data_IF_592889054259
#
_entry.id   IF_592889054259
#
_cell.length_a   1.000
_cell.length_b   1.000
_cell.length_c   1.000
_cell.angle_alpha   90.00
_cell.angle_beta   90.00
_cell.angle_gamma   90.00
#
_symmetry.space_group_name_H-M   'P 1'
#
loop_
_entity.id
_entity.type
_entity.pdbx_description
1 polymer ?
#
# COMPACT_ATOMS: atom_id res chain seq x y z
N UNK A 1 -31.62 7.88 -19.24
CA UNK A 1 -30.60 7.98 -18.61
C UNK A 1 -29.96 7.06 -18.01
N UNK A 2 -28.69 7.03 -18.48
CA UNK A 2 -27.37 5.91 -18.08
C UNK A 2 -26.65 6.67 -16.89
N UNK A 3 -26.15 6.06 -15.66
CA UNK A 3 -25.22 7.09 -15.19
C UNK A 3 -23.69 5.73 -14.50
N UNK A 4 -22.91 6.01 -14.55
CA UNK A 4 -21.53 5.07 -13.96
C UNK A 4 -20.71 5.67 -13.11
N UNK A 5 -20.04 5.08 -12.24
CA UNK A 5 -19.52 4.97 -11.24
C UNK A 5 -18.35 3.85 -11.00
N UNK A 6 -17.47 4.26 -10.35
CA UNK A 6 -16.49 3.24 -9.52
C UNK A 6 -16.50 3.50 -8.44
N UNK A 7 -16.46 1.92 -7.82
CA UNK A 7 -16.12 1.40 -6.61
C UNK A 7 -15.04 1.19 -6.14
N UNK A 8 -14.13 0.97 -5.57
CA UNK A 8 -12.86 0.41 -5.52
C UNK A 8 -12.91 -0.56 -4.84
N UNK A 9 -14.09 -1.07 -3.58
CA UNK A 9 -14.35 -1.91 -2.40
C UNK A 9 -14.57 -2.81 -3.31
N UNK A 10 -15.26 -2.53 -4.63
CA UNK A 10 -16.24 -3.57 -5.36
C UNK A 10 -15.31 -3.59 -6.59
N UNK A 11 -14.12 -3.41 -7.01
CA UNK A 11 -13.62 -3.19 -8.73
C UNK A 11 -14.11 -3.36 -9.45
N UNK A 12 -14.38 -4.92 -9.22
CA UNK A 12 -15.07 -5.75 -10.43
C UNK A 12 -15.82 -5.58 -10.79
N UNK A 13 -17.49 -5.07 -9.68
CA UNK A 13 -18.81 -4.67 -9.97
C UNK A 13 -18.67 -3.50 -10.99
N UNK A 14 -19.38 -3.96 -12.28
CA UNK A 14 -20.44 -2.64 -13.25
C UNK A 14 -21.00 -1.86 -12.15
N UNK A 15 -20.60 -0.66 -12.00
CA UNK A 15 -21.40 0.47 -11.44
C UNK A 15 -22.14 1.39 -12.38
N UNK A 16 -23.13 0.32 -13.19
CA UNK A 16 -24.32 1.46 -13.73
C UNK A 16 -25.36 1.09 -13.47
N UNK A 17 -26.23 2.15 -13.32
CA UNK A 17 -27.74 2.48 -13.33
C UNK A 17 -28.12 3.15 -14.70
N UNK A 18 -29.74 2.45 -14.97
CA UNK A 18 -30.21 3.14 -16.23
C UNK A 18 -31.88 3.52 -15.50
N UNK A 19 -32.29 4.72 -16.23
CA UNK A 19 -33.91 4.99 -16.04
C UNK A 19 -34.31 5.31 -17.52
N UNK A 20 -35.57 4.22 -17.82
CA UNK A 20 -35.59 4.22 -19.60
C UNK A 20 -37.39 4.69 -19.19
N UNK A 21 -37.88 5.42 -20.75
CA UNK A 21 -39.14 6.02 -20.83
C UNK A 21 -39.61 5.52 -22.02
N UNK A 22 -40.54 4.90 -22.59
CA UNK A 22 -41.15 5.02 -23.61
C UNK A 22 -41.42 6.08 -24.52
N UNK A 23 -41.07 7.47 -23.91
CA UNK A 23 -41.51 8.35 -24.95
C UNK A 23 -40.31 8.90 -25.74
N UNK A 24 -40.69 9.39 -26.77
CA UNK A 24 -40.16 10.09 -28.13
C UNK A 24 -39.74 11.50 -27.94
N UNK A 25 -38.30 11.71 -28.84
CA UNK A 25 -37.54 11.14 -29.20
C UNK A 25 -36.38 10.31 -28.34
N UNK A 26 -36.33 9.19 -28.73
CA UNK A 26 -35.22 8.15 -28.06
C UNK A 26 -34.05 8.87 -27.86
N UNK A 27 -33.42 10.05 -26.84
CA UNK A 27 -32.24 9.85 -26.96
C UNK A 27 -31.39 9.48 -25.44
N UNK A 28 -30.39 9.28 -25.49
CA UNK A 28 -29.28 9.09 -24.32
C UNK A 28 -28.99 9.97 -23.43
N UNK A 29 -28.86 10.27 -22.76
CA UNK A 29 -28.48 11.07 -21.68
C UNK A 29 -27.44 10.28 -20.61
N UNK A 30 -25.84 10.12 -21.31
CA UNK A 30 -25.03 9.14 -20.52
C UNK A 30 -24.28 10.34 -19.61
N UNK A 31 -23.98 9.79 -18.01
CA UNK A 31 -22.67 10.71 -17.49
C UNK A 31 -21.78 10.43 -16.43
N UNK A 32 -20.40 10.47 -16.02
CA UNK A 32 -19.62 9.50 -15.15
C UNK A 32 -18.46 10.85 -14.64
N UNK A 33 -18.42 10.74 -13.28
CA UNK A 33 -19.31 9.97 -12.51
C UNK A 33 -20.31 10.36 -11.88
N UNK A 34 -21.32 9.36 -11.66
CA UNK A 34 -22.56 9.27 -11.42
C UNK A 34 -22.82 9.73 -10.05
N UNK A 35 -21.99 9.39 -9.23
CA UNK A 35 -21.84 9.87 -7.61
C UNK A 35 -22.99 9.08 -6.46
N UNK A 36 -22.63 7.80 -7.04
CA UNK A 36 -23.23 6.73 -6.28
C UNK A 36 -22.18 5.24 -6.07
N UNK A 37 -22.48 4.83 -5.01
CA UNK A 37 -21.40 3.94 -3.95
C UNK A 37 -22.18 2.26 -3.90
N UNK A 38 -23.30 2.84 -4.76
CA UNK A 38 -24.53 1.03 -4.78
C UNK A 38 -25.40 1.62 -5.89
N UNK A 39 -26.22 0.69 -6.21
CA UNK A 39 -26.45 0.32 -7.80
C UNK A 39 -28.58 1.48 -7.33
N UNK A 40 -28.81 1.19 -6.08
CA UNK A 40 -30.17 1.72 -5.85
C UNK A 40 -30.19 3.17 -5.79
N UNK A 41 -28.81 3.92 -4.85
CA UNK A 41 -28.50 4.89 -5.21
C UNK A 41 -28.62 5.62 -6.86
N UNK A 42 -28.05 4.83 -7.15
CA UNK A 42 -27.64 5.39 -8.98
C UNK A 42 -29.08 5.01 -9.62
N UNK A 43 -29.99 4.19 -9.32
CA UNK A 43 -31.48 3.83 -9.98
C UNK A 43 -31.80 5.22 -9.59
N UNK A 44 -31.61 5.72 -8.71
CA UNK A 44 -32.48 6.66 -8.38
C UNK A 44 -31.95 7.74 -8.61
N UNK A 45 -30.82 8.14 -8.85
CA UNK A 45 -30.26 9.43 -9.36
C UNK A 45 -30.56 9.61 -10.75
N UNK A 46 -30.44 8.33 -11.28
CA UNK A 46 -31.09 8.15 -12.79
C UNK A 46 -32.42 8.52 -13.36
N UNK A 47 -33.66 7.84 -12.40
CA UNK A 47 -34.86 8.20 -12.65
C UNK A 47 -35.18 9.51 -12.12
N UNK A 48 -34.52 10.58 -11.28
CA UNK A 48 -34.53 11.92 -10.80
C UNK A 48 -34.23 12.70 -11.94
N UNK A 49 -32.97 12.52 -12.95
CA UNK A 49 -32.43 13.26 -13.92
C UNK A 49 -33.76 12.95 -15.43
N UNK A 50 -34.08 11.50 -14.98
CA UNK A 50 -35.05 11.46 -16.48
C UNK A 50 -36.71 12.04 -16.34
N UNK A 51 -36.60 12.10 -15.34
CA UNK A 51 -38.22 13.19 -14.42
C UNK A 51 -37.66 14.40 -15.04
N UNK A 52 -36.76 14.81 -14.05
CA UNK A 52 -36.28 16.55 -14.82
C UNK A 52 -36.26 16.81 -16.22
N UNK A 53 -35.53 15.69 -17.06
CA UNK A 53 -36.12 16.15 -18.89
C UNK A 53 -37.29 15.63 -19.33
N UNK A 54 -37.64 15.11 -18.58
CA UNK A 54 -39.31 15.23 -18.65
C UNK A 54 -40.51 16.31 -18.44
N UNK A 55 -39.63 17.06 -17.32
CA UNK A 55 -40.94 17.96 -16.41
C UNK A 55 -41.75 19.14 -17.09
N UNK A 56 -40.75 19.30 -18.42
CA UNK A 56 -41.22 20.48 -19.12
C UNK A 56 -41.83 19.88 -20.99
N UNK A 57 -41.91 19.04 -20.80
CA UNK A 57 -42.53 17.84 -21.79
C UNK A 57 -43.46 19.02 -22.19
N UNK A 58 -44.33 18.67 -21.46
CA UNK A 58 -45.86 19.98 -21.90
C UNK A 58 -45.64 20.84 -20.63
N UNK A 59 -46.54 21.83 -21.01
CA UNK A 59 -46.13 23.27 -20.85
C UNK A 59 -47.09 23.97 -20.53
N UNK A 60 -48.59 24.52 -19.94
CA UNK A 60 -49.26 25.34 -20.42
C UNK A 60 -48.93 26.86 -19.94
N UNK A 61 -48.80 27.28 -21.09
CA UNK A 61 -48.81 29.16 -20.22
C UNK A 61 -50.56 29.82 -20.33
N UNK A 62 -50.74 30.86 -19.59
CA UNK A 62 -52.07 31.59 -19.47
C UNK A 62 -51.64 32.30 -18.47
N UNK A 63 -52.96 33.49 -19.07
CA UNK A 63 -52.85 34.83 -18.28
C UNK A 63 -54.49 34.86 -17.38
N UNK A 64 -54.20 35.64 -16.11
CA UNK A 64 -55.27 35.30 -15.52
C UNK A 64 -55.46 36.98 -14.48
N UNK A 65 -56.49 36.98 -14.29
CA UNK A 65 -57.14 37.95 -13.06
C UNK A 65 -56.98 37.45 -11.60
N UNK A 66 -56.84 36.21 -11.58
CA UNK A 66 -57.19 35.80 -10.18
C UNK A 66 -55.62 35.87 -9.18
N UNK A 67 -56.18 36.80 -8.05
CA UNK A 67 -55.37 37.22 -7.36
C UNK A 67 -54.37 35.92 -5.89
N UNK A 68 -55.39 34.93 -6.17
CA UNK A 68 -54.81 33.36 -5.29
C UNK A 68 -53.50 32.42 -6.11
N UNK A 69 -53.44 32.37 -6.71
CA UNK A 69 -52.98 31.88 -8.03
C UNK A 69 -51.14 31.91 -7.07
N UNK A 70 -50.68 30.47 -6.63
CA UNK A 70 -49.33 30.53 -6.03
C UNK A 70 -48.68 29.54 -6.53
N UNK A 71 -47.10 29.99 -6.76
CA UNK A 71 -46.20 28.38 -7.68
C UNK A 71 -46.51 27.33 -6.23
N UNK A 72 -46.24 26.21 -6.70
CA UNK A 72 -46.35 24.83 -6.27
C UNK A 72 -47.42 24.66 -5.73
N UNK A 73 -48.72 25.07 -6.00
CA UNK A 73 -50.25 24.39 -6.21
C UNK A 73 -50.78 24.14 -7.24
N UNK A 74 -51.95 23.37 -7.31
CA UNK A 74 -52.55 23.06 -8.48
C UNK A 74 -54.03 23.96 -8.98
N UNK A 75 -53.77 24.22 -9.59
CA UNK A 75 -54.93 24.85 -10.59
C UNK A 75 -55.88 23.55 -11.31
N UNK A 76 -57.20 23.89 -10.47
CA UNK A 76 -58.25 23.04 -11.52
C UNK A 76 -58.39 23.83 -12.42
N UNK A 77 -58.63 23.75 -14.14
CA UNK A 77 -58.58 24.26 -15.00
C UNK A 77 -60.38 23.57 -15.60
N UNK A 78 -61.14 24.38 -16.08
CA UNK A 78 -62.44 24.59 -16.40
C UNK A 78 -63.02 25.23 -17.55
N UNK A 79 -63.72 24.20 -18.07
CA UNK A 79 -64.39 24.74 -19.80
C UNK A 79 -63.44 25.45 -20.72
N UNK A 80 -62.15 24.50 -20.55
CA UNK A 80 -61.30 24.78 -21.54
C UNK A 80 -61.58 23.84 -22.87
N UNK A 81 -62.24 24.35 -24.33
CA UNK A 81 -62.59 23.63 -25.30
C UNK A 81 -62.08 22.66 -25.84
N UNK A 82 -60.56 22.14 -25.32
CA UNK A 82 -60.38 20.46 -25.20
C UNK A 82 -60.67 19.89 -24.08
N UNK A 83 -61.84 19.40 -23.96
CA UNK A 83 -62.06 18.31 -22.96
C UNK A 83 -60.70 17.49 -21.81
N UNK A 84 -59.80 17.47 -22.72
CA UNK A 84 -58.38 16.93 -22.15
C UNK A 84 -57.53 17.63 -21.10
N UNK A 85 -58.05 19.01 -21.12
CA UNK A 85 -57.14 20.03 -20.44
C UNK A 85 -58.03 20.14 -19.29
N UNK A 86 -59.35 20.11 -19.25
CA UNK A 86 -60.19 20.35 -17.77
C UNK A 86 -59.93 19.38 -16.72
N UNK A 87 -58.45 19.64 -16.66
CA UNK A 87 -57.62 18.37 -15.03
C UNK A 87 -56.93 19.30 -14.25
N UNK A 88 -56.31 18.65 -13.27
CA UNK A 88 -55.44 19.28 -12.52
C UNK A 88 -53.88 19.95 -13.08
N UNK A 89 -53.84 21.04 -13.11
CA UNK A 89 -52.19 21.76 -13.48
C UNK A 89 -51.44 22.34 -11.92
N UNK A 90 -49.99 21.37 -12.44
CA UNK A 90 -49.15 22.28 -11.38
C UNK A 90 -48.74 23.69 -12.06
N UNK A 91 -48.99 24.48 -11.28
CA UNK A 91 -48.24 26.01 -11.33
C UNK A 91 -46.40 26.13 -11.09
N UNK A 92 -45.98 25.95 -12.02
CA UNK A 92 -44.86 26.23 -11.83
C UNK A 92 -43.74 27.58 -11.89
N UNK A 93 -44.45 28.47 -12.34
CA UNK A 93 -43.97 29.56 -12.04
C UNK A 93 -45.50 30.77 -12.22
N UNK A 94 -45.67 31.72 -11.39
CA UNK A 94 -46.50 32.83 -11.72
C UNK A 94 -45.97 34.39 -11.22
N UNK A 95 -46.30 35.20 -12.39
CA UNK A 95 -45.35 36.84 -12.09
C UNK A 95 -47.00 37.64 -12.21
N UNK A 96 -47.13 38.39 -10.93
CA UNK A 96 -48.17 39.36 -10.56
C UNK A 96 -47.80 40.47 -10.77
N UNK A 97 -48.51 41.43 -11.64
CA UNK A 97 -48.70 42.41 -12.02
C UNK A 97 -49.71 43.19 -11.80
N UNK A 98 -49.52 44.30 -11.13
CA UNK A 98 -50.10 45.32 -10.17
C UNK A 98 -50.38 46.84 -11.07
N UNK A 99 -51.46 47.53 -11.45
CA UNK A 99 -50.89 48.74 -11.98
C UNK A 99 -52.22 49.62 -11.10
N UNK A 100 -51.42 50.43 -10.58
CA UNK A 100 -51.79 52.26 -9.60
C UNK A 100 -51.63 53.41 -10.02
N UNK A 101 -52.48 53.86 -11.46
CA UNK A 101 -51.94 55.05 -12.10
C UNK A 101 -52.50 56.31 -10.60
N UNK A 102 -53.27 56.03 -10.18
CA UNK A 102 -53.99 57.31 -9.11
C UNK A 102 -52.97 57.51 -7.66
N UNK A 103 -51.94 57.36 -8.04
CA UNK A 103 -50.69 57.78 -6.77
C UNK A 103 -49.93 58.83 -6.58
N UNK A 104 -49.96 59.11 -7.91
CA UNK A 104 -49.42 60.77 -8.18
C UNK A 104 -50.02 61.76 -9.26
N UNK A 105 -51.22 62.67 -8.06
CA UNK A 105 -52.38 63.13 -8.23
C UNK A 105 -51.70 64.53 -9.75
N UNK A 106 -50.86 64.51 -10.11
CA UNK A 106 -50.25 65.22 -11.25
C UNK A 106 -49.14 65.12 -12.53
N UNK A 107 -49.25 64.08 -12.79
CA UNK A 107 -48.71 63.99 -14.29
C UNK A 107 -49.34 62.16 -14.80
N UNK A 108 -50.70 62.25 -15.00
CA UNK A 108 -50.92 60.81 -15.81
C UNK A 108 -51.12 61.60 -17.83
N UNK A 109 -49.27 61.62 -18.14
CA UNK A 109 -49.73 61.45 -19.42
C UNK A 109 -50.00 59.76 -19.86
N UNK A 110 -50.88 59.38 -20.71
CA UNK A 110 -51.24 58.23 -21.50
C UNK A 110 -50.59 58.22 -22.39
N UNK A 111 -48.54 57.71 -21.46
CA UNK A 111 -47.91 57.23 -22.43
C UNK A 111 -48.23 55.55 -22.29
N UNK A 112 -49.52 55.07 -23.29
CA UNK A 112 -49.11 53.53 -22.97
C UNK A 112 -47.82 53.45 -24.18
N UNK A 113 -47.06 52.20 -23.75
CA UNK A 113 -46.46 51.28 -25.06
C UNK A 113 -47.23 50.84 -25.58
N UNK A 114 -47.03 51.27 -27.32
CA UNK A 114 -47.76 51.03 -28.29
C UNK A 114 -47.70 49.63 -28.49
N UNK A 115 -48.84 48.53 -27.72
CA UNK A 115 -48.87 47.01 -27.65
C UNK A 115 -48.93 46.83 -26.44
N UNK A 116 -49.45 47.56 -25.38
CA UNK A 116 -49.99 46.94 -23.78
C UNK A 116 -51.14 47.50 -23.30
N UNK A 117 -52.48 47.34 -23.46
CA UNK A 117 -53.81 47.93 -23.19
C UNK A 117 -53.76 47.97 -21.51
N UNK A 118 -53.08 47.28 -20.65
CA UNK A 118 -53.07 46.96 -19.40
C UNK A 118 -52.58 48.49 -18.54
N UNK A 119 -53.62 49.38 -18.44
CA UNK A 119 -53.23 50.34 -18.00
C UNK A 119 -53.75 50.77 -16.50
N UNK A 120 -54.68 49.62 -15.61
CA UNK A 120 -54.76 49.68 -13.72
C UNK A 120 -55.44 48.19 -13.86
N UNK A 121 -55.71 47.85 -12.64
CA UNK A 121 -55.45 46.74 -12.13
C UNK A 121 -54.58 45.74 -11.33
N UNK A 122 -54.90 44.18 -11.64
CA UNK A 122 -54.05 43.17 -11.36
C UNK A 122 -54.37 42.35 -12.34
N UNK A 123 -53.11 41.61 -12.73
CA UNK A 123 -52.89 40.30 -13.38
C UNK A 123 -51.84 39.64 -13.11
N UNK A 124 -52.26 38.29 -13.57
CA UNK A 124 -50.75 37.49 -13.47
C UNK A 124 -50.74 36.35 -14.56
N UNK A 125 -49.44 36.26 -14.92
CA UNK A 125 -49.51 35.29 -16.12
C UNK A 125 -48.46 33.95 -15.40
N UNK A 126 -48.90 32.63 -15.44
CA UNK A 126 -48.91 31.59 -14.91
C UNK A 126 -48.17 30.57 -16.11
N UNK A 127 -47.22 29.93 -15.83
CA UNK A 127 -46.70 28.23 -16.35
C UNK A 127 -47.16 27.28 -15.54
N UNK A 128 -47.91 26.12 -16.08
CA UNK A 128 -47.95 25.13 -15.42
C UNK A 128 -47.81 23.83 -15.97
N UNK A 129 -47.66 22.66 -14.95
CA UNK A 129 -47.42 21.68 -15.91
C UNK A 129 -48.41 20.52 -15.21
N UNK A 130 -49.35 19.74 -16.21
CA UNK A 130 -49.73 18.77 -15.68
C UNK A 130 -49.66 17.77 -14.89
N UNK A 131 -51.14 17.42 -13.62
CA UNK A 131 -50.36 16.60 -12.29
C UNK A 131 -50.16 15.46 -12.44
N UNK A 132 -49.93 14.68 -13.68
CA UNK A 132 -49.30 13.37 -13.77
C UNK A 132 -47.93 13.62 -14.37
N UNK A 133 -47.45 14.32 -14.51
CA UNK A 133 -45.96 14.74 -14.83
C UNK A 133 -44.99 15.18 -13.15
N UNK A 134 -44.18 14.08 -13.10
CA UNK A 134 -43.06 14.17 -11.79
C UNK A 134 -42.59 15.25 -12.05
N UNK A 135 -42.54 16.13 -11.52
CA UNK A 135 -41.97 17.71 -11.27
C UNK A 135 -40.20 17.79 -10.55
N UNK A 136 -40.02 18.32 -11.23
CA UNK A 136 -38.02 18.27 -10.88
C UNK A 136 -37.85 19.39 -11.17
N UNK A 137 -36.82 20.37 -10.23
CA UNK A 137 -36.64 21.53 -10.19
C UNK A 137 -35.05 21.16 -11.68
N UNK A 138 -34.92 22.44 -12.56
CA UNK A 138 -33.25 22.16 -12.94
C UNK A 138 -32.35 22.25 -12.49
N UNK A 139 -31.42 21.93 -12.67
CA UNK A 139 -30.09 21.52 -12.01
C UNK A 139 -29.43 23.10 -12.67
N UNK A 140 -29.99 23.86 -12.30
CA UNK A 140 -29.20 25.20 -12.13
C UNK A 140 -28.04 25.46 -11.69
N UNK A 141 -27.55 24.96 -10.14
CA UNK A 141 -26.76 25.16 -9.36
C UNK A 141 -25.46 24.20 -9.65
N UNK A 142 -24.42 24.52 -10.43
CA UNK A 142 -23.60 23.26 -10.42
C UNK A 142 -22.36 23.46 -9.06
N UNK A 143 -22.50 22.63 -8.34
CA UNK A 143 -21.38 22.08 -7.92
C UNK A 143 -19.51 22.87 -7.98
N UNK A 144 -19.05 23.52 -7.17
CA UNK A 144 -17.90 24.36 -7.31
C UNK A 144 -17.15 23.46 -7.25
N UNK A 145 -16.36 23.02 -8.19
CA UNK A 145 -14.70 22.17 -8.02
C UNK A 145 -13.47 23.11 -7.64
N UNK A 146 -12.96 22.07 -7.39
CA UNK A 146 -12.22 22.28 -6.45
C UNK A 146 -10.59 22.10 -7.96
N UNK A 147 -10.05 23.41 -8.40
CA UNK A 147 -9.48 23.60 -9.71
C UNK A 147 -8.13 22.68 -9.37
N UNK A 148 -7.18 22.49 -8.26
CA UNK A 148 -6.45 22.12 -8.10
C UNK A 148 -5.72 21.09 -6.41
N UNK A 149 -4.48 21.10 -6.32
CA UNK A 149 -4.33 20.47 -5.03
C UNK A 149 -3.87 21.26 -4.25
N UNK A 150 -4.47 20.64 -2.84
CA UNK A 150 -4.11 21.66 -1.74
C UNK A 150 -2.97 20.35 -0.77
N UNK A 151 -2.76 21.27 0.64
CA UNK A 151 -2.32 20.44 1.09
C UNK A 151 -3.01 20.19 2.70
N UNK A 152 -2.68 19.46 3.58
CA UNK A 152 -3.30 18.81 4.48
C UNK A 152 -2.65 18.32 5.52
N UNK A 153 -3.39 18.38 7.04
CA UNK A 153 -2.16 17.41 7.92
C UNK A 153 -3.07 16.21 8.45
N UNK A 154 -1.91 15.42 8.36
CA UNK A 154 -2.49 13.60 8.73
C UNK A 154 -3.09 13.59 10.20
N UNK A 155 -4.10 13.24 10.51
CA UNK A 155 -4.76 13.31 12.26
C UNK A 155 -4.90 11.89 11.98
N UNK A 156 -5.85 11.56 13.42
CA UNK A 156 -5.51 10.35 14.42
C UNK A 156 -6.05 11.01 15.89
N UNK A 157 -6.30 9.15 16.10
CA UNK A 157 -6.48 9.32 17.71
C UNK A 157 -5.32 9.75 18.45
N UNK A 158 -5.29 10.30 19.66
CA UNK A 158 -4.32 10.95 20.32
C UNK A 158 -3.04 9.79 20.99
N UNK A 159 -3.05 8.32 21.43
CA UNK A 159 -2.63 7.50 21.71
C UNK A 159 -1.99 6.75 20.41
N UNK A 160 -2.09 7.15 19.25
CA UNK A 160 -1.31 6.70 18.10
C UNK A 160 -0.54 7.56 17.13
N UNK A 161 0.69 6.95 16.63
CA UNK A 161 1.35 7.32 15.74
C UNK A 161 1.01 7.33 14.40
N UNK A 162 0.46 6.51 13.87
CA UNK A 162 0.25 5.64 12.74
C UNK A 162 -1.70 5.11 13.03
N UNK A 163 -2.37 6.43 11.89
CA UNK A 163 -4.00 5.84 11.92
C UNK A 163 -4.13 5.41 10.51
N UNK A 164 -4.38 4.28 10.16
CA UNK A 164 -5.16 3.45 9.12
C UNK A 164 -5.67 2.72 9.36
N UNK A 165 -6.47 2.36 7.98
CA UNK A 165 -7.70 0.98 7.81
C UNK A 165 -6.69 -0.19 7.17
N UNK A 166 -7.92 -0.82 6.75
CA UNK A 166 -7.39 -2.43 5.73
C UNK A 166 -6.61 -2.25 4.18
N UNK A 167 -7.01 -0.85 3.80
CA UNK A 167 -6.84 0.05 2.66
C UNK A 167 -5.73 1.19 2.50
N UNK A 168 -5.18 1.09 3.61
CA UNK A 168 -4.01 2.11 4.06
C UNK A 168 -4.12 3.17 3.48
N UNK A 169 -6.07 3.62 4.14
CA UNK A 169 -6.00 4.97 4.00
C UNK A 169 -5.58 5.70 5.25
N UNK A 170 -6.29 7.40 5.44
CA UNK A 170 -5.66 8.37 6.67
C UNK A 170 -6.92 9.17 6.71
N UNK A 171 -6.97 9.64 7.63
CA UNK A 171 -7.31 10.87 7.39
C UNK A 171 -7.09 11.83 7.92
N UNK A 172 -7.32 13.59 7.48
CA UNK A 172 -6.43 14.55 7.48
C UNK A 172 -7.96 15.63 8.51
N UNK A 173 -6.55 16.92 8.17
CA UNK A 173 -7.39 18.09 9.16
C UNK A 173 -7.19 19.14 7.45
N UNK A 174 -7.97 19.88 7.11
CA UNK A 174 -7.68 20.54 5.99
C UNK A 174 -7.48 22.14 6.63
N UNK A 175 -6.43 22.81 5.77
CA UNK A 175 -6.61 24.07 6.47
C UNK A 175 -7.64 25.35 6.83
N UNK A 176 -8.66 24.96 6.10
CA UNK A 176 -10.12 25.35 5.88
C UNK A 176 -11.20 25.25 6.94
N UNK A 177 -10.76 24.12 6.91
CA UNK A 177 -11.91 23.33 8.00
C UNK A 177 -11.29 23.85 9.50
N UNK A 178 -12.50 24.75 10.17
CA UNK A 178 -12.17 25.56 11.53
C UNK A 178 -12.93 24.69 12.84
N UNK A 179 -13.66 23.43 11.93
CA UNK A 179 -14.23 22.63 13.14
C UNK A 179 -13.91 21.27 13.54
N UNK A 180 -13.22 21.35 12.46
CA UNK A 180 -12.25 19.91 12.92
C UNK A 180 -11.40 20.20 14.00
N UNK A 181 -11.40 18.89 14.82
CA UNK A 181 -10.30 18.78 15.81
C UNK A 181 -9.54 18.34 16.18
N UNK A 182 -8.95 18.25 14.64
CA UNK A 182 -7.41 17.33 14.39
C UNK A 182 -7.58 15.89 14.93
N UNK A 183 -8.47 15.28 15.04
CA UNK A 183 -8.74 13.85 15.71
C UNK A 183 -9.33 12.66 14.88
N UNK A 184 -9.50 11.60 14.60
CA UNK A 184 -10.07 10.59 14.23
C UNK A 184 -11.39 10.63 13.67
N UNK A 185 -12.00 11.75 14.12
CA UNK A 185 -13.37 11.97 13.57
C UNK A 185 -13.26 13.29 12.79
N UNK A 186 -12.28 13.99 12.33
CA UNK A 186 -11.90 15.41 11.25
C UNK A 186 -12.47 14.97 10.16
N UNK A 187 -12.21 14.17 9.33
CA UNK A 187 -12.68 13.22 7.86
C UNK A 187 -13.08 12.44 7.71
N UNK A 188 -13.27 11.57 5.99
CA UNK A 188 -13.54 10.77 5.80
C UNK A 188 -11.93 10.10 5.71
N UNK A 189 -12.22 8.75 5.58
CA UNK A 189 -11.27 8.57 4.69
C UNK A 189 -10.48 8.02 3.29
N UNK A 190 -9.16 9.02 3.52
CA UNK A 190 -8.52 9.32 1.90
C UNK A 190 -7.45 7.80 1.33
N UNK A 191 -8.01 7.54 0.23
CA UNK A 191 -6.88 7.08 -0.39
C UNK A 191 -5.50 7.70 -0.34
N UNK A 192 -4.57 6.64 -0.28
CA UNK A 192 -2.81 7.15 -0.43
C UNK A 192 -2.64 6.35 -1.94
N UNK A 193 -2.26 7.34 -2.71
CA UNK A 193 -1.42 7.30 -4.01
C UNK A 193 0.17 6.34 -3.86
N UNK A 194 0.50 5.04 -3.66
CA UNK A 194 1.47 4.68 -4.11
C UNK A 194 1.92 4.68 -5.49
N UNK A 195 3.73 4.29 -5.17
CA UNK A 195 4.13 4.70 -6.25
C UNK A 195 3.77 3.41 -7.46
N UNK A 196 4.07 2.12 -6.84
CA UNK A 196 3.31 1.15 -7.65
C UNK A 196 2.72 0.38 -6.55
N UNK A 197 1.56 -0.19 -7.12
CA UNK A 197 0.37 -1.07 -6.38
C UNK A 197 -0.17 -1.82 -7.15
N UNK A 198 0.16 -3.80 -6.79
CA UNK A 198 -0.55 -4.67 -7.59
C UNK A 198 -1.15 -5.45 -6.27
N UNK A 199 -1.27 -6.78 -6.95
CA UNK A 199 -2.13 -7.43 -5.78
C UNK A 199 -1.05 -8.49 -5.10
N UNK A 200 -0.78 -8.06 -3.96
CA UNK A 200 -0.03 -8.45 -3.00
C UNK A 200 1.36 -7.84 -3.25
N UNK A 201 1.65 -6.98 -3.76
CA UNK A 201 3.07 -6.50 -4.49
C UNK A 201 3.16 -5.12 -4.62
N UNK A 202 4.02 -4.96 -4.28
CA UNK A 202 4.09 -3.08 -4.50
C UNK A 202 4.89 -2.06 -3.38
N UNK A 203 4.63 -1.10 -3.36
CA UNK A 203 5.68 -0.31 -2.79
C UNK A 203 4.25 0.53 -1.65
N UNK A 204 4.48 0.49 -0.21
CA UNK A 204 3.67 0.81 0.56
C UNK A 204 4.27 2.07 1.37
N UNK A 205 4.39 2.97 1.75
CA UNK A 205 4.35 3.64 2.75
C UNK A 205 3.34 4.31 3.32
N UNK A 206 2.97 4.27 4.30
CA UNK A 206 1.81 5.00 5.14
C UNK A 206 1.85 6.41 5.65
N UNK A 207 1.55 7.47 5.49
CA UNK A 207 1.83 8.75 5.94
C UNK A 207 1.25 8.48 7.69
N UNK A 208 1.94 9.38 8.53
CA UNK A 208 2.02 9.08 9.83
C UNK A 208 1.30 10.14 10.32
N UNK A 209 0.79 10.29 11.40
CA UNK A 209 -0.42 11.75 12.00
C UNK A 209 1.11 12.45 11.95
N UNK A 210 0.31 13.60 12.05
CA UNK A 210 1.35 15.31 11.85
C UNK A 210 1.98 15.70 10.38
N UNK A 211 2.40 14.07 9.78
CA UNK A 211 3.00 14.31 8.49
C UNK A 211 1.98 15.42 7.62
N UNK A 212 2.34 16.44 6.72
CA UNK A 212 2.02 17.08 5.73
C UNK A 212 1.73 16.74 4.41
N UNK A 213 0.74 16.31 3.68
CA UNK A 213 -0.04 15.78 2.61
C UNK A 213 -0.61 16.57 1.35
N UNK A 214 -0.75 16.39 -0.05
CA UNK A 214 -0.87 16.80 -0.85
C UNK A 214 -1.96 15.98 -0.95
N UNK A 215 -3.27 16.77 -1.09
CA UNK A 215 -4.20 15.93 -1.52
C UNK A 215 -5.09 16.73 -2.71
N UNK A 216 -5.46 15.66 -3.46
CA UNK A 216 -5.93 16.00 -5.13
C UNK A 216 -7.32 15.80 -5.11
N UNK A 217 -8.41 16.03 -5.75
CA UNK A 217 -10.23 16.02 -5.71
C UNK A 217 -10.14 15.32 -6.67
N UNK A 218 -10.65 13.78 -7.14
CA UNK A 218 -11.09 13.56 -8.12
C UNK A 218 -12.24 14.36 -8.86
N UNK A 219 -12.28 14.22 -10.20
CA UNK A 219 -13.18 15.52 -10.77
C UNK A 219 -13.09 16.51 -10.47
N UNK A 220 -12.09 17.35 -9.81
CA UNK A 220 -12.41 18.25 -9.06
C UNK A 220 -13.63 18.46 -7.64
N UNK A 221 -14.02 17.23 -7.61
CA UNK A 221 -14.91 16.91 -6.30
C UNK A 221 -14.44 17.00 -4.92
N UNK A 222 -15.00 17.91 -4.02
CA UNK A 222 -14.03 18.40 -2.78
C UNK A 222 -14.78 17.20 -1.98
N UNK A 223 -15.67 16.00 -2.06
CA UNK A 223 -16.57 15.03 -1.49
C UNK A 223 -15.72 13.58 -1.84
N UNK A 224 -14.46 13.94 -2.95
CA UNK A 224 -14.10 13.02 -3.37
C UNK A 224 -12.34 12.94 -3.24
N UNK A 225 -11.74 12.94 -2.14
CA UNK A 225 -10.66 13.31 -1.96
C UNK A 225 -9.62 12.39 -1.43
N UNK A 226 -8.52 12.58 -2.83
CA UNK A 226 -7.02 11.51 -2.97
C UNK A 226 -5.88 12.21 -2.23
N UNK A 227 -4.89 11.47 -1.47
CA UNK A 227 -3.74 12.03 -1.29
C UNK A 227 -3.01 11.32 -2.59
N UNK A 228 -2.33 12.37 -2.71
CA UNK A 228 -0.79 12.44 -4.01
C UNK A 228 0.39 12.40 -3.93
N UNK A 229 0.94 12.32 -2.77
CA UNK A 229 2.04 12.99 -2.14
C UNK A 229 2.12 13.32 -0.78
N UNK A 230 3.52 13.50 -0.08
CA UNK A 230 3.89 13.99 1.24
C UNK A 230 4.98 14.67 0.69
N UNK A 231 4.91 16.11 1.82
CA UNK A 231 5.70 17.17 1.91
C UNK A 231 6.13 17.49 3.26
N UNK A 232 7.54 17.64 3.03
CA UNK A 232 8.31 18.54 4.14
C UNK A 232 8.06 19.95 4.43
N UNK A 233 8.63 19.98 5.78
CA UNK A 233 7.98 21.73 6.19
C UNK A 233 8.70 21.63 7.71
N UNK A 234 8.77 22.91 7.86
CA UNK A 234 9.92 23.43 9.21
C UNK A 234 9.96 23.15 9.95
N UNK A 235 8.81 22.45 10.66
CA UNK A 235 8.95 20.98 11.43
C UNK A 235 8.99 20.27 11.15
N UNK A 236 8.61 19.35 10.20
CA UNK A 236 8.88 17.88 9.73
C UNK A 236 10.16 18.48 8.73
N UNK A 237 11.48 18.05 8.56
CA UNK A 237 12.83 18.98 8.20
C UNK A 237 12.92 17.22 7.30
N UNK A 238 13.51 17.60 5.94
CA UNK A 238 14.21 16.23 5.26
C UNK A 238 15.25 15.59 6.42
N UNK A 239 15.33 14.97 6.19
CA UNK A 239 16.61 13.39 6.49
C UNK A 239 17.76 13.83 6.66
N UNK A 240 18.47 14.64 6.01
CA UNK A 240 19.98 15.32 5.84
C UNK A 240 19.95 16.80 5.33
N UNK A 241 20.53 17.48 6.05
CA UNK A 241 20.96 19.06 5.66
C UNK A 241 20.82 19.15 3.96
N UNK A 242 20.00 20.01 3.97
CA UNK A 242 20.05 20.24 2.75
C UNK A 242 20.39 22.33 2.60
N UNK A 243 21.16 22.36 1.79
CA UNK A 243 21.95 21.95 0.04
C UNK A 243 22.94 21.33 0.77
N UNK A 244 24.09 20.98 1.68
CA UNK A 244 24.67 20.85 1.93
C UNK A 244 25.22 18.94 1.35
N UNK A 245 23.56 18.19 2.00
CA UNK A 245 23.64 16.73 1.38
C UNK A 245 22.65 16.45 0.19
N UNK A 246 23.19 17.89 -1.08
CA UNK A 246 22.21 17.08 -2.31
C UNK A 246 22.40 16.32 -2.93
N UNK A 247 23.75 15.44 -2.84
CA UNK A 247 24.16 14.16 -3.81
C UNK A 247 23.53 12.85 -2.86
N UNK A 248 22.67 12.68 -1.96
CA UNK A 248 22.31 12.03 -1.48
C UNK A 248 20.55 11.67 -1.62
N UNK A 249 20.42 10.03 -2.06
CA UNK A 249 19.36 9.87 -2.66
C UNK A 249 19.17 8.56 -1.32
N UNK A 250 18.18 8.72 -0.41
CA UNK A 250 17.11 8.11 0.76
C UNK A 250 16.19 7.80 0.68
N UNK A 251 16.09 6.48 1.56
CA UNK A 251 15.20 5.77 1.90
C UNK A 251 15.09 5.59 3.30
N UNK A 252 15.28 6.44 4.40
CA UNK A 252 14.47 6.21 5.95
C UNK A 252 13.89 6.22 6.20
N UNK A 253 13.35 5.27 7.14
CA UNK A 253 12.14 5.15 8.41
C UNK A 253 12.57 5.50 9.74
N UNK A 254 11.41 5.18 10.61
CA UNK A 254 11.59 5.90 11.98
C UNK A 254 10.78 4.53 12.80
N UNK A 255 11.69 4.23 13.75
CA UNK A 255 10.53 3.19 14.75
C UNK A 255 9.62 3.47 14.91
N UNK A 256 8.54 2.43 15.68
CA UNK A 256 6.85 2.76 15.97
C UNK A 256 6.79 1.91 16.79
N UNK A 257 5.96 2.14 17.80
CA UNK A 257 5.88 3.62 19.08
C UNK A 257 6.90 4.11 18.70
N UNK A 258 7.09 5.62 19.62
CA UNK A 258 8.14 5.96 20.49
C UNK A 258 9.53 6.53 19.88
N UNK A 259 9.75 6.25 18.68
CA UNK A 259 10.83 6.73 17.74
C UNK A 259 12.30 6.23 18.64
N UNK A 260 12.50 5.33 18.98
CA UNK A 260 14.09 5.08 19.17
C UNK A 260 14.87 4.61 18.17
N UNK A 261 14.99 4.31 16.81
CA UNK A 261 15.42 3.52 15.93
C UNK A 261 15.09 4.23 14.47
N UNK A 262 15.98 3.83 13.46
CA UNK A 262 15.61 3.61 12.02
C UNK A 262 16.07 2.64 11.12
N UNK A 263 15.28 2.20 10.29
CA UNK A 263 15.99 1.18 8.69
C UNK A 263 16.08 2.18 7.97
N UNK A 264 17.69 2.55 6.99
CA UNK A 264 18.01 2.84 6.06
C UNK A 264 18.49 2.65 4.99
N UNK A 265 18.08 2.91 3.38
CA UNK A 265 18.78 2.72 2.07
C UNK A 265 19.28 3.76 2.08
N UNK A 266 20.43 4.05 1.63
CA UNK A 266 21.66 6.06 1.71
C UNK A 266 22.47 5.28 0.34
N UNK A 267 22.09 6.11 -0.58
CA UNK A 267 23.10 6.21 -1.52
C UNK A 267 23.82 7.50 -1.94
N UNK A 268 25.06 7.50 -1.74
CA UNK A 268 25.59 8.97 -2.18
C UNK A 268 26.85 8.80 -3.23
N UNK A 269 25.73 10.43 -4.53
CA UNK A 269 26.33 10.21 -5.73
C UNK A 269 27.60 11.19 -5.56
N UNK A 270 28.17 11.56 -4.58
CA UNK A 270 29.33 12.47 -4.69
C UNK A 270 30.36 11.97 -5.28
N UNK A 271 31.06 12.28 -6.26
CA UNK A 271 32.29 11.65 -7.23
C UNK A 271 33.32 11.62 -6.22
N UNK A 272 34.28 10.77 -6.09
CA UNK A 272 35.46 10.20 -5.82
C UNK A 272 34.89 10.03 -4.31
N UNK A 273 33.79 10.11 -3.45
CA UNK A 273 32.90 9.69 -2.03
C UNK A 273 31.93 9.09 -2.24
N UNK A 274 31.82 7.90 -3.34
CA UNK A 274 30.43 7.35 -3.52
C UNK A 274 30.10 6.30 -2.54
N UNK A 275 28.99 6.26 -2.00
CA UNK A 275 28.68 5.15 -1.27
C UNK A 275 27.31 4.37 -0.88
N UNK A 276 27.53 3.08 -0.65
CA UNK A 276 25.62 2.61 -0.73
C UNK A 276 25.65 2.40 0.67
N UNK A 277 24.91 2.84 1.76
CA UNK A 277 24.80 2.57 3.04
C UNK A 277 23.64 1.85 3.64
N UNK A 278 23.49 0.58 4.34
CA UNK A 278 22.37 -0.10 4.55
C UNK A 278 22.54 -0.02 5.84
N UNK A 279 21.07 0.39 6.62
CA UNK A 279 20.71 0.33 7.86
C UNK A 279 19.98 -0.56 8.44
N UNK A 280 20.15 -1.56 9.01
CA UNK A 280 18.99 -2.63 9.81
C UNK A 280 19.18 -2.21 11.18
N UNK A 281 17.80 -1.65 11.94
CA UNK A 281 17.92 -1.17 13.22
C UNK A 281 18.03 -2.37 14.44
N UNK A 282 17.53 -4.23 13.87
CA UNK A 282 17.34 -4.74 14.47
C UNK A 282 17.81 -6.17 13.53
N UNK A 283 16.60 -6.80 12.91
CA UNK A 283 17.21 -7.91 12.22
C UNK A 283 17.88 -7.60 10.74
N UNK A 284 18.32 -8.16 9.93
CA UNK A 284 18.46 -8.35 8.57
C UNK A 284 18.95 -9.50 7.56
N UNK A 285 17.38 -10.10 7.48
CA UNK A 285 17.98 -11.42 6.64
C UNK A 285 17.67 -10.96 5.04
N UNK A 286 18.54 -11.43 4.42
CA UNK A 286 18.49 -11.93 3.06
C UNK A 286 18.69 -13.59 2.90
N UNK A 287 17.42 -13.72 1.52
CA UNK A 287 17.21 -14.80 0.96
C UNK A 287 17.10 -14.86 -0.11
N UNK A 288 18.05 -15.70 -0.98
CA UNK A 288 18.58 -15.76 -2.35
C UNK A 288 17.99 -16.92 -3.01
N UNK A 289 16.87 -17.48 -3.93
CA UNK A 289 16.18 -18.52 -4.21
C UNK A 289 17.40 -19.25 -5.15
N UNK A 290 18.26 -18.35 -5.55
CA UNK A 290 19.02 -19.22 -7.04
C UNK A 290 20.94 -18.91 -6.43
N UNK A 291 21.46 -17.71 -7.36
CA UNK A 291 22.76 -17.50 -7.07
C UNK A 291 22.67 -16.30 -6.61
N UNK A 292 23.63 -16.12 -5.73
CA UNK A 292 24.83 -14.95 -5.10
C UNK A 292 26.51 -14.84 -5.19
N UNK A 293 25.83 -13.40 -6.14
CA UNK A 293 27.44 -12.76 -6.77
C UNK A 293 28.33 -11.84 -5.73
N UNK A 294 28.91 -11.90 -5.35
CA UNK A 294 29.62 -10.78 -5.16
C UNK A 294 31.24 -10.09 -5.39
N UNK A 295 31.18 -9.34 -6.07
CA UNK A 295 32.98 -8.75 -6.81
C UNK A 295 33.35 -7.53 -5.85
N UNK A 296 34.23 -7.71 -5.17
CA UNK A 296 34.79 -6.46 -4.27
C UNK A 296 36.18 -6.67 -4.94
N UNK A 297 36.33 -5.08 -5.27
CA UNK A 297 37.40 -4.74 -5.99
C UNK A 297 38.68 -3.81 -5.34
N UNK A 298 38.12 -3.78 -4.00
CA UNK A 298 39.74 -3.69 -2.73
C UNK A 298 39.07 -4.80 -1.83
N UNK A 299 38.87 -4.07 -0.34
CA UNK A 299 38.78 -4.67 0.56
C UNK A 299 37.62 -4.54 1.07
N UNK A 300 37.37 -5.95 1.78
CA UNK A 300 36.03 -6.58 2.27
C UNK A 300 36.61 -6.54 3.60
N UNK A 301 35.46 -6.03 4.66
CA UNK A 301 35.81 -5.90 6.67
C UNK A 301 34.54 -6.71 7.22
N UNK A 302 34.69 -7.82 7.87
CA UNK A 302 33.23 -8.34 8.40
C UNK A 302 33.48 -8.38 10.30
N UNK A 303 32.62 -7.44 10.64
CA UNK A 303 33.25 -8.02 12.01
C UNK A 303 31.83 -8.16 12.62
N UNK A 304 31.77 -9.57 13.31
CA UNK A 304 30.83 -9.74 13.90
C UNK A 304 30.80 -10.22 15.64
N UNK A 305 30.17 -9.37 16.09
CA UNK A 305 30.34 -8.88 18.17
C UNK A 305 30.19 -10.49 18.44
N UNK A 306 29.38 -11.50 17.99
CA UNK A 306 29.33 -12.67 18.73
C UNK A 306 29.02 -13.08 17.70
N UNK A 307 27.88 -14.61 17.75
CA UNK A 307 28.60 -15.89 17.14
C UNK A 307 27.96 -15.41 15.76
N UNK A 308 29.27 -16.16 14.68
CA UNK A 308 28.89 -16.35 13.50
C UNK A 308 28.59 -17.78 12.90
N UNK A 309 27.68 -18.09 12.19
CA UNK A 309 27.50 -19.41 11.52
C UNK A 309 27.51 -20.08 10.54
N UNK A 310 27.91 -20.84 9.68
CA UNK A 310 27.79 -20.79 8.62
C UNK A 310 28.10 -21.94 8.10
N UNK A 311 27.17 -23.00 7.38
CA UNK A 311 26.66 -24.51 6.80
C UNK A 311 26.36 -24.20 5.35
N UNK A 312 27.34 -25.69 4.70
CA UNK A 312 27.15 -25.57 3.69
C UNK A 312 27.18 -26.95 3.61
N UNK A 313 26.18 -27.05 2.69
CA UNK A 313 25.38 -28.63 2.30
C UNK A 313 25.98 -29.39 1.25
N UNK A 314 26.19 -28.78 0.38
CA UNK A 314 27.82 -29.33 -0.78
C UNK A 314 29.31 -28.80 -0.65
N UNK A 315 29.60 -28.07 -1.86
CA UNK A 315 31.24 -27.82 -1.74
C UNK A 315 31.77 -26.73 -1.78
N UNK A 316 32.48 -26.65 -0.56
CA UNK A 316 33.17 -25.46 -0.16
C UNK A 316 34.67 -25.56 -1.34
N UNK A 317 34.65 -24.56 -2.09
CA UNK A 317 36.15 -24.34 -2.85
C UNK A 317 36.44 -23.11 -2.44
N UNK A 318 38.00 -23.11 -1.93
CA UNK A 318 38.58 -22.00 -1.37
C UNK A 318 40.06 -21.65 -1.87
N UNK A 319 40.21 -20.91 -2.94
CA UNK A 319 41.72 -20.36 -2.76
C UNK A 319 42.08 -19.23 -2.36
N UNK A 320 43.27 -19.19 -1.91
CA UNK A 320 43.90 -17.69 -1.05
C UNK A 320 45.31 -18.10 -1.83
N UNK A 321 45.79 -16.80 -2.98
CA UNK A 321 47.02 -16.73 -3.33
C UNK A 321 47.85 -16.35 -2.62
N UNK A 322 48.01 -15.74 -1.78
CA UNK A 322 48.65 -15.17 -0.41
C UNK A 322 48.73 -15.60 0.75
N UNK A 323 48.91 -14.97 2.07
CA UNK A 323 49.37 -15.72 3.02
C UNK A 323 47.65 -15.86 3.99
N UNK A 324 47.32 -17.08 4.36
CA UNK A 324 46.06 -17.19 4.88
C UNK A 324 46.52 -16.96 6.72
N UNK A 325 46.29 -16.43 7.58
CA UNK A 325 46.41 -16.24 8.88
C UNK A 325 45.39 -16.15 9.91
N UNK A 326 45.48 -17.39 10.69
CA UNK A 326 44.34 -17.46 11.31
C UNK A 326 44.87 -17.09 12.86
N UNK A 327 44.41 -16.80 13.79
CA UNK A 327 44.75 -16.78 15.42
C UNK A 327 43.15 -17.22 16.16
N UNK A 328 43.40 -18.48 16.61
CA UNK A 328 42.61 -19.13 17.89
C UNK A 328 42.35 -18.75 19.11
N UNK A 329 42.18 -18.27 19.92
CA UNK A 329 42.17 -17.47 21.25
C UNK A 329 42.04 -18.59 21.83
N UNK A 330 40.87 -19.47 21.89
CA UNK A 330 40.53 -20.20 22.51
C UNK A 330 41.02 -21.88 22.08
N UNK A 331 39.68 -22.87 21.85
CA UNK A 331 39.87 -23.73 21.17
C UNK A 331 39.75 -24.04 19.48
N UNK A 332 39.98 -24.93 18.55
CA UNK A 332 40.16 -25.19 17.59
C UNK A 332 39.68 -26.65 17.19
N UNK A 333 38.65 -27.02 16.94
CA UNK A 333 38.21 -28.44 17.10
C UNK A 333 37.54 -28.65 15.37
N UNK A 334 38.57 -29.66 15.09
CA UNK A 334 38.23 -30.30 13.51
C UNK A 334 38.15 -31.76 13.27
N UNK A 335 37.29 -31.94 13.26
CA UNK A 335 36.40 -33.51 12.48
C UNK A 335 36.35 -33.01 11.02
N UNK A 336 36.93 -34.39 10.45
CA UNK A 336 37.10 -34.67 9.30
C UNK A 336 36.78 -36.45 9.18
N UNK A 337 35.45 -36.94 8.57
CA UNK A 337 34.61 -38.23 8.60
C UNK A 337 35.44 -39.13 7.87
N UNK A 338 36.29 -38.38 6.43
CA UNK A 338 36.45 -39.37 5.22
C UNK A 338 38.22 -39.03 5.49
N UNK A 339 38.89 -38.46 4.47
CA UNK A 339 40.31 -38.21 4.49
C UNK A 339 40.91 -36.78 4.82
N UNK A 340 41.70 -36.41 5.35
CA UNK A 340 42.38 -34.70 5.05
C UNK A 340 43.92 -35.25 4.59
N UNK A 341 43.86 -34.60 3.47
CA UNK A 341 45.51 -34.47 2.56
C UNK A 341 45.73 -33.34 3.79
N UNK A 342 47.27 -33.05 3.47
CA UNK A 342 47.97 -31.90 3.78
C UNK A 342 49.36 -31.94 3.33
N UNK A 343 49.60 -31.39 1.92
CA UNK A 343 50.50 -30.99 1.23
C UNK A 343 51.17 -29.73 1.77
N UNK A 344 52.50 -29.63 2.09
CA UNK A 344 53.20 -28.45 2.19
C UNK A 344 54.40 -27.94 1.20
N UNK A 345 54.85 -27.21 1.25
CA UNK A 345 56.28 -26.99 -0.01
C UNK A 345 57.52 -26.91 0.77
N UNK A 346 57.21 -26.35 1.95
CA UNK A 346 58.45 -25.95 2.87
C UNK A 346 58.69 -26.70 4.37
N UNK A 347 57.35 -26.62 4.78
CA UNK A 347 57.48 -27.06 6.39
C UNK A 347 56.35 -27.49 7.45
N UNK A 348 56.03 -28.46 7.62
CA UNK A 348 54.92 -28.35 8.89
C UNK A 348 55.73 -27.99 10.35
N UNK A 349 55.00 -27.19 11.07
CA UNK A 349 55.96 -26.96 12.27
C UNK A 349 54.65 -26.50 13.31
N UNK A 350 54.74 -27.13 14.49
CA UNK A 350 54.02 -27.63 15.38
C UNK A 350 54.62 -27.59 16.76
N UNK A 351 54.14 -26.33 17.55
CA UNK A 351 54.13 -26.39 19.20
C UNK A 351 53.20 -26.69 20.09
N UNK A 352 53.21 -27.38 21.12
CA UNK A 352 52.30 -27.23 22.14
C UNK A 352 52.50 -27.73 22.93
N UNK A 353 51.96 -26.39 24.18
CA UNK A 353 52.39 -26.67 25.73
C UNK A 353 52.14 -27.45 26.82
N UNK A 354 51.60 -28.55 26.40
CA UNK A 354 51.20 -29.81 27.02
C UNK A 354 51.35 -31.04 26.64
N UNK A 355 51.10 -31.62 25.18
CA UNK A 355 51.11 -32.58 24.74
C UNK A 355 50.63 -32.16 23.05
N UNK A 356 51.31 -33.34 22.18
CA UNK A 356 50.75 -33.82 21.37
C UNK A 356 50.89 -35.31 20.70
N UNK A 357 49.51 -35.41 20.77
CA UNK A 357 49.00 -36.80 20.89
C UNK A 357 48.66 -37.27 19.44
N UNK A 358 49.83 -38.52 18.72
CA UNK A 358 49.46 -39.15 17.37
C UNK A 358 48.81 -40.31 17.70
N UNK A 359 47.67 -40.78 17.42
CA UNK A 359 47.37 -42.09 17.39
C UNK A 359 46.15 -42.47 15.96
N UNK A 360 46.86 -43.98 15.52
CA UNK A 360 46.31 -44.12 14.71
C UNK A 360 45.83 -45.86 14.80
N UNK A 361 44.68 -46.57 14.42
CA UNK A 361 43.61 -47.37 15.18
C UNK A 361 44.88 -48.60 14.45
N UNK A 362 44.67 -48.46 13.69
CA UNK A 362 45.73 -49.77 12.95
C UNK A 362 47.34 -49.42 12.25
N UNK A 363 47.70 -48.51 11.75
CA UNK A 363 49.25 -48.19 11.26
C UNK A 363 49.10 -46.46 11.16
N UNK A 364 50.41 -46.47 11.43
CA UNK A 364 51.48 -45.51 11.55
C UNK A 364 52.82 -45.34 10.88
N UNK A 365 52.66 -44.45 9.49
CA UNK A 365 54.33 -44.53 8.64
C UNK A 365 54.63 -43.32 8.79
N UNK A 366 56.05 -43.54 9.43
CA UNK A 366 56.75 -42.31 9.31
C UNK A 366 57.94 -41.69 8.56
N UNK A 367 57.87 -41.22 7.50
CA UNK A 367 58.89 -41.50 6.37
C UNK A 367 59.49 -40.53 6.44
N UNK A 368 60.79 -40.19 6.33
CA UNK A 368 61.69 -39.10 5.96
C UNK A 368 62.63 -39.75 5.14
N UNK A 369 63.27 -38.71 3.82
CA UNK A 369 64.18 -38.63 2.92
C UNK A 369 65.75 -38.75 3.55
N UNK A 370 66.25 -38.06 4.89
CA UNK A 370 67.16 -38.06 5.13
C UNK A 370 67.42 -38.27 6.66
N UNK A 371 66.78 -38.03 7.73
CA UNK A 371 66.55 -37.91 9.30
C UNK A 371 65.45 -38.05 9.49
N UNK A 372 65.02 -39.07 10.47
CA UNK A 372 64.15 -39.03 11.67
C UNK A 372 64.71 -38.94 12.98
N UNK A 373 64.56 -38.01 13.77
CA UNK A 373 65.24 -37.64 14.77
C UNK A 373 63.95 -37.39 16.61
N UNK A 374 63.95 -38.41 17.37
CA UNK A 374 63.30 -38.75 18.43
C UNK A 374 64.34 -37.29 19.75
N UNK A 375 63.72 -36.67 20.00
CA UNK A 375 64.91 -36.32 21.60
C UNK A 375 63.98 -36.22 22.92
N UNK A 376 64.10 -36.23 23.60
CA UNK A 376 63.52 -36.11 24.70
C UNK A 376 64.54 -36.25 26.38
N UNK A 377 64.30 -35.25 27.02
CA UNK A 377 65.62 -35.11 28.18
C UNK A 377 67.05 -35.58 28.64
N UNK A 378 66.85 -35.27 27.26
CA UNK A 378 68.46 -34.96 27.11
C UNK A 378 69.26 -36.87 26.42
N UNK A 379 68.60 -37.42 26.42
CA UNK A 379 68.09 -39.06 25.18
C UNK A 379 67.57 -38.64 23.88
N UNK A 380 68.30 -39.31 23.02
CA UNK A 380 67.94 -39.19 21.25
C UNK A 380 67.87 -40.69 20.92
N UNK A 381 66.79 -40.89 19.97
CA UNK A 381 66.75 -41.70 18.53
C UNK A 381 67.31 -41.29 17.88
N UNK A 382 67.99 -41.34 16.39
CA UNK A 382 68.30 -41.09 15.48
C UNK A 382 68.52 -41.60 14.35
N UNK A 383 67.48 -41.75 13.07
CA UNK A 383 67.28 -42.66 12.42
C UNK A 383 68.15 -41.60 11.20
N UNK A 384 69.41 -42.45 10.12
CA UNK A 384 69.83 -41.72 8.92
C UNK A 384 69.96 -42.69 7.87
N UNK A 385 70.82 -42.50 6.74
CA UNK A 385 71.75 -43.36 5.79
C UNK A 385 72.54 -44.41 6.62
N UNK A 386 73.36 -43.97 7.76
CA UNK A 386 74.03 -44.67 8.34
C UNK A 386 73.84 -45.53 9.18
N UNK A 387 72.63 -45.30 10.08
CA UNK A 387 72.25 -46.44 10.74
C UNK A 387 71.29 -45.66 11.70
N UNK A 388 71.17 -46.76 12.63
CA UNK A 388 70.16 -46.26 14.28
C UNK A 388 71.04 -45.52 14.87
N UNK A 389 71.01 -44.99 15.67
CA UNK A 389 71.65 -44.36 16.82
C UNK A 389 70.65 -44.17 17.93
N UNK A 390 71.09 -44.55 19.23
CA UNK A 390 70.28 -44.41 20.10
C UNK A 390 71.69 -44.05 21.55
N UNK A 391 70.48 -43.26 21.99
CA UNK A 391 71.93 -42.23 23.23
C UNK A 391 71.26 -42.04 24.58
N UNK A 392 71.48 -42.16 25.62
CA UNK A 392 70.57 -41.68 26.69
C UNK A 392 71.72 -42.15 28.12
N UNK A 393 71.45 -41.84 29.54
CA UNK A 393 71.92 -41.96 30.39
C UNK A 393 71.70 -43.81 31.06
N UNK A 394 70.43 -44.39 31.00
CA UNK A 394 70.38 -46.12 30.34
C UNK A 394 69.27 -46.09 29.23
N UNK A 395 69.54 -47.00 28.39
CA UNK A 395 68.97 -47.54 27.54
C UNK A 395 68.19 -49.06 27.93
N UNK A 396 66.79 -49.27 28.41
CA UNK A 396 66.60 -50.59 28.37
C UNK A 396 65.96 -51.37 26.88
N UNK A 397 66.02 -52.01 27.07
CA UNK A 397 65.68 -53.06 25.63
C UNK A 397 65.01 -54.61 25.97
N UNK A 398 63.81 -54.55 25.75
CA UNK A 398 63.29 -55.57 26.12
C UNK A 398 62.55 -55.91 28.25
N UNK A 399 62.95 -54.75 28.80
CA UNK A 399 63.04 -54.87 30.19
C UNK A 399 61.78 -54.48 31.07
N UNK A 400 60.57 -54.55 30.36
CA UNK A 400 59.53 -54.69 31.25
C UNK A 400 58.76 -53.57 31.29
N UNK A 401 58.76 -52.71 30.94
CA UNK A 401 57.89 -51.19 30.88
C UNK A 401 56.70 -51.16 30.75
N UNK A 402 55.95 -50.34 31.34
CA UNK A 402 54.36 -49.69 30.69
C UNK A 402 54.90 -48.47 30.11
N UNK A 403 54.17 -48.45 28.82
CA UNK A 403 53.78 -47.25 27.82
C UNK A 403 53.29 -46.14 28.76
N UNK A 404 53.18 -44.74 28.32
CA UNK A 404 52.15 -43.75 28.73
C UNK A 404 51.01 -43.32 27.77
N UNK A 405 49.87 -42.86 28.41
CA UNK A 405 48.39 -42.83 27.92
C UNK A 405 48.53 -41.47 27.34
N UNK A 406 48.25 -41.09 26.21
CA UNK A 406 47.88 -40.33 26.05
C UNK A 406 46.38 -39.55 26.09
N UNK A 407 46.03 -37.88 26.00
CA UNK A 407 44.93 -37.83 26.34
C UNK A 407 43.27 -37.90 25.75
N UNK A 408 43.60 -38.89 24.30
CA UNK A 408 42.67 -38.55 23.24
C UNK A 408 41.71 -37.96 22.51
N UNK A 409 40.97 -38.14 22.15
CA UNK A 409 40.30 -37.27 21.02
C UNK A 409 38.65 -36.37 21.45
N UNK A 410 39.06 -35.06 22.23
CA UNK A 410 37.41 -34.80 22.58
C UNK A 410 37.08 -33.64 21.31
N UNK A 411 36.76 -33.60 20.26
CA UNK A 411 36.41 -32.46 19.48
C UNK A 411 34.98 -32.35 19.57
N UNK A 412 34.55 -30.75 19.67
CA UNK A 412 33.25 -30.74 19.55
C UNK A 412 32.83 -30.58 18.27
N UNK A 413 31.02 -30.92 18.05
CA UNK A 413 30.54 -30.36 17.14
C UNK A 413 29.57 -28.78 16.46
N UNK A 414 29.65 -28.43 15.54
CA UNK A 414 29.00 -27.68 15.00
C UNK A 414 27.57 -27.77 15.27
N UNK A 415 26.87 -26.64 16.01
CA UNK A 415 25.48 -26.46 15.67
C UNK A 415 24.59 -25.93 14.57
N UNK A 416 23.64 -26.17 14.57
CA UNK A 416 22.91 -25.82 13.31
C UNK A 416 22.34 -24.11 13.20
N UNK A 417 22.07 -23.98 11.96
CA UNK A 417 22.41 -22.31 12.08
C UNK A 417 20.72 -21.95 11.46
N UNK A 418 20.44 -20.79 12.55
CA UNK A 418 19.12 -20.26 12.15
C UNK A 418 18.43 -20.23 10.53
N UNK A 419 17.44 -20.36 10.49
CA UNK A 419 16.38 -20.00 9.26
C UNK A 419 16.20 -19.08 9.26
N UNK A 420 16.44 -18.22 8.12
CA UNK A 420 16.11 -16.91 7.19
C UNK A 420 14.33 -16.62 7.25
N UNK A 421 13.77 -15.37 7.10
CA UNK A 421 12.12 -14.99 7.17
C UNK A 421 11.98 -15.75 5.52
N UNK A 422 10.77 -16.21 5.85
CA UNK A 422 9.96 -16.56 4.54
C UNK A 422 8.48 -15.78 4.35
N UNK A 423 8.10 -14.97 3.19
CA UNK A 423 7.06 -14.69 2.63
C UNK A 423 6.50 -15.20 1.99
N UNK A 424 4.88 -15.03 1.59
CA UNK A 424 4.30 -15.87 0.31
C UNK A 424 4.13 -14.67 -0.81
N UNK A 425 4.48 -15.09 -1.95
CA UNK A 425 4.18 -14.23 -3.45
C UNK A 425 2.99 -13.62 -3.01
N UNK A 426 3.20 -12.05 -3.94
CA UNK A 426 2.12 -11.38 -4.48
C UNK A 426 1.14 -12.22 -5.61
N UNK A 427 -0.17 -11.80 -6.12
CA UNK A 427 -0.63 -12.77 -7.20
C UNK A 427 -0.60 -11.73 -8.42
N UNK A 428 -0.68 -12.23 -9.52
CA UNK A 428 -1.00 -12.05 -11.17
C UNK A 428 -1.76 -10.73 -10.91
N UNK A 429 -1.56 -9.05 -11.00
CA UNK A 429 -2.38 -8.06 -11.26
C UNK A 429 -3.22 -8.19 -12.96
N UNK A 430 -5.00 -9.07 -12.24
CA UNK A 430 -5.80 -9.37 -13.46
C UNK A 430 -6.21 -8.16 -14.16
N UNK A 431 -6.27 -8.16 -15.22
CA UNK A 431 -6.50 -7.37 -15.98
C UNK A 431 -8.45 -7.23 -15.24
N UNK A 432 -8.37 -5.65 -15.85
CA UNK A 432 -9.71 -5.10 -16.04
C UNK A 432 -10.96 -6.25 -16.49
N UNK A 433 -11.65 -6.95 -16.33
CA UNK A 433 -12.42 -7.94 -16.71
C UNK A 433 -13.38 -7.20 -17.84
N UNK A 434 -13.41 -7.04 -19.22
CA UNK A 434 -14.50 -6.50 -20.25
C UNK A 434 -15.61 -6.58 -19.65
N UNK A 435 -16.20 -5.84 -19.52
CA UNK A 435 -17.78 -5.39 -19.85
C UNK A 435 -18.73 -6.34 -20.12
N UNK A 436 -18.51 -7.91 -19.61
CA UNK A 436 -19.72 -8.52 -20.05
C UNK A 436 -20.46 -9.18 -18.88
N UNK A 437 -21.66 -9.97 -19.13
CA UNK A 437 -22.33 -10.63 -18.40
C UNK A 437 -21.43 -11.46 -17.52
N UNK A 438 -20.69 -12.39 -17.51
CA UNK A 438 -19.88 -13.18 -17.39
C UNK A 438 -19.35 -12.12 -16.07
N UNK A 439 -18.91 -11.02 -15.63
CA UNK A 439 -18.59 -10.19 -14.98
C UNK A 439 -19.59 -10.92 -13.51
N UNK A 440 -20.78 -10.45 -13.76
CA UNK A 440 -22.14 -11.16 -12.75
C UNK A 440 -21.55 -12.69 -12.05
N UNK A 441 -21.40 -13.88 -13.26
CA UNK A 441 -21.06 -15.04 -12.78
C UNK A 441 -19.37 -14.79 -12.11
N UNK A 442 -18.44 -15.20 -12.56
CA UNK A 442 -16.83 -15.02 -11.97
C UNK A 442 -16.59 -14.06 -10.31
N UNK A 443 -17.73 -12.76 -10.71
CA UNK A 443 -18.06 -12.29 -9.27
C UNK A 443 -18.74 -12.88 -8.27
N UNK A 444 -19.32 -13.69 -8.29
CA UNK A 444 -20.38 -14.58 -7.54
C UNK A 444 -19.64 -16.27 -7.21
N UNK A 445 -19.19 -16.64 -8.60
CA UNK A 445 -17.97 -17.32 -8.24
C UNK A 445 -17.12 -16.95 -7.03
N UNK A 446 -16.58 -15.92 -7.32
CA UNK A 446 -15.57 -15.59 -5.82
C UNK A 446 -16.27 -14.81 -4.70
N UNK A 447 -17.37 -15.07 -4.31
CA UNK A 447 -17.54 -14.66 -3.18
C UNK A 447 -17.73 -13.13 -3.16
N UNK A 448 -17.49 -12.39 -3.78
CA UNK A 448 -17.24 -11.09 -4.12
C UNK A 448 -18.37 -10.07 -4.05
N UNK A 449 -19.50 -10.81 -4.08
CA UNK A 449 -20.40 -9.84 -4.45
C UNK A 449 -21.75 -10.71 -3.36
N UNK A 450 -21.59 -11.74 -2.15
CA UNK A 450 -22.88 -11.69 -1.85
C UNK A 450 -22.63 -11.58 -0.06
N UNK A 451 -21.38 -11.00 0.69
CA UNK A 451 -21.51 -10.40 1.98
C UNK A 451 -22.49 -9.73 2.28
N UNK A 452 -22.76 -8.50 1.84
CA UNK A 452 -23.88 -7.53 2.04
C UNK A 452 -24.85 -7.75 1.85
N UNK A 453 -25.25 -8.31 1.23
CA UNK A 453 -26.87 -8.97 0.65
C UNK A 453 -27.64 -9.84 1.80
N UNK A 454 -27.02 -10.51 2.05
CA UNK A 454 -27.38 -11.89 2.93
C UNK A 454 -26.80 -12.19 4.27
N UNK A 455 -26.06 -10.83 4.85
CA UNK A 455 -25.42 -11.83 5.98
C UNK A 455 -24.86 -12.77 5.99
N UNK A 456 -24.39 -13.42 4.91
CA UNK A 456 -23.60 -14.65 5.08
C UNK A 456 -22.19 -14.50 5.36
N UNK A 457 -22.16 -14.93 6.64
CA UNK A 457 -21.02 -15.34 7.38
C UNK A 457 -19.39 -15.88 6.67
N UNK A 458 -18.24 -15.86 6.64
CA UNK A 458 -16.96 -16.46 6.28
C UNK A 458 -17.02 -18.16 6.11
N UNK A 459 -17.56 -18.42 6.92
CA UNK A 459 -18.16 -19.82 7.70
C UNK A 459 -19.39 -20.64 6.41
N UNK A 460 -19.51 -19.43 6.05
CA UNK A 460 -21.02 -20.28 5.12
C UNK A 460 -22.27 -20.28 5.58
N UNK A 461 -22.29 -19.47 7.15
CA UNK A 461 -23.44 -19.59 7.93
C UNK A 461 -24.38 -18.45 7.55
N UNK A 462 -25.69 -18.29 7.30
CA UNK A 462 -26.65 -16.77 6.99
C UNK A 462 -27.51 -16.62 8.40
N UNK A 463 -27.41 -15.75 8.93
CA UNK A 463 -28.49 -15.47 9.60
C UNK A 463 -30.18 -15.06 9.56
N UNK A 464 -30.00 -15.35 8.21
CA UNK A 464 -32.01 -15.46 7.74
C UNK A 464 -32.34 -16.80 7.54
N UNK A 465 -33.70 -16.88 7.98
CA UNK A 465 -34.13 -17.91 8.34
C UNK A 465 -34.36 -18.43 6.91
N UNK A 466 -34.61 -18.12 5.86
CA UNK A 466 -34.64 -18.36 4.65
C UNK A 466 -32.99 -17.57 3.63
N UNK A 467 -32.10 -18.22 3.46
CA UNK A 467 -31.09 -17.97 2.94
C UNK A 467 -31.12 -17.86 1.42
N UNK A 468 -31.04 -16.68 1.04
CA UNK A 468 -31.74 -16.83 -1.15
C UNK A 468 -30.19 -17.17 -1.36
N UNK A 469 -28.62 -16.72 -0.79
CA UNK A 469 -27.22 -17.30 -1.80
C UNK A 469 -27.07 -18.72 -1.78
N UNK A 470 -28.36 -19.64 -1.17
CA UNK A 470 -27.56 -20.99 -1.01
C UNK A 470 -28.69 -21.68 -2.71
N UNK A 471 -29.36 -20.63 -3.22
CA UNK A 471 -30.37 -21.16 -4.36
C UNK A 471 -29.65 -20.80 -5.94
N UNK A 472 -28.24 -20.26 -5.75
CA UNK A 472 -28.00 -20.16 -6.97
C UNK A 472 -26.71 -21.21 -7.18
#
# INVERSE_FOLDING_TARGET
VSRRDYNFEKPRLLMESKAQSEALPTLEDYDYPGRFQDRTRGQHLATRTLEAHRSDYRVAQGDSDQPTLISGHFLALTEHPRQEWNDLWLLTSVTHEGKQPQVLEESVTSVTNPGDDFTQGYRNTFTATPWDVIFRPPTQHKKHPINGTQTAVVTGPETEEIHCDEHGRVKVQFHWDRQGQANDKTSCWLRVASNWAGDRYGGIAIPRIGMEVLVTFLEGDPDQPLITGCLYHKTHQVPYSLPEHKTRSVFKTLSSPGGDGFNELRIEDKAGEEQIFIHAQRDWDQNIQNDQHIRVGNERHDRVEANSYTELLAEEHRTTHADRKTEIKADDHLTVANNQHVKLGTAHLLAAGREIHLKAGQKMVIEAGMEITLKAGGSFIKIDPSGVTLVGPQVRMNSGGSPANGSGVSALLPTIAGAADSDAAGQITQWPLANSPERLVAAAKDNLLLSSQCHRQPDGNCSLEACPCLSN
#
